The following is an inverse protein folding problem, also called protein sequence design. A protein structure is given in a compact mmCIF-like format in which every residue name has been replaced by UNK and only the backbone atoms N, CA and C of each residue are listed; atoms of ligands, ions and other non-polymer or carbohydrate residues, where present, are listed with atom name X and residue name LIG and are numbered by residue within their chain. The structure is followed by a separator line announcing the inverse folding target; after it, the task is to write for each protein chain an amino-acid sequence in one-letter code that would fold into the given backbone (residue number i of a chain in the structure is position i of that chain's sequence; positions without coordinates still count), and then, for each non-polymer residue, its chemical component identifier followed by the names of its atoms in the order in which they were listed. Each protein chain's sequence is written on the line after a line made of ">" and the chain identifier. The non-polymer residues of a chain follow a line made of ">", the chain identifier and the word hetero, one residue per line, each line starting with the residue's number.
data_IF_964746948525
#
_entry.id   IF_964746948525
#
_cell.length_a   1.000
_cell.length_b   1.000
_cell.length_c   1.000
_cell.angle_alpha   90.00
_cell.angle_beta   90.00
_cell.angle_gamma   90.00
#
_symmetry.space_group_name_H-M   'P 1'
#
loop_
_entity.id
_entity.type
_entity.pdbx_description
1 polymer ?
#
# COMPACT_ATOMS: atom_id res chain seq x y z
N UNK A 1 5.06 40.66 46.34
CA UNK A 1 5.44 39.45 45.73
C UNK A 1 4.25 38.96 44.69
N UNK A 2 4.31 38.80 43.41
CA UNK A 2 3.28 38.42 42.76
C UNK A 2 3.56 37.16 42.16
N UNK A 3 2.85 35.94 42.13
CA UNK A 3 2.99 35.06 41.93
C UNK A 3 2.20 34.78 40.41
N UNK A 4 2.84 35.20 38.96
CA UNK A 4 2.06 34.77 38.29
C UNK A 4 2.04 33.64 37.46
N UNK A 5 0.30 33.01 37.02
CA UNK A 5 -0.16 31.25 37.08
C UNK A 5 -0.03 31.13 35.59
N UNK A 6 1.03 30.71 34.94
CA UNK A 6 0.86 30.26 33.87
C UNK A 6 -0.04 28.99 33.54
N UNK A 7 -0.65 29.11 32.48
CA UNK A 7 -2.14 27.98 32.48
C UNK A 7 -1.60 27.54 31.00
N UNK A 8 -1.12 26.09 31.65
CA UNK A 8 -0.78 25.33 30.21
C UNK A 8 -2.16 24.96 29.71
N UNK A 9 -1.83 25.71 27.99
CA UNK A 9 -2.68 25.43 27.26
C UNK A 9 -3.01 23.26 26.99
N UNK A 10 -3.69 22.64 26.96
CA UNK A 10 -3.96 21.48 26.63
C UNK A 10 -4.25 21.11 25.37
N UNK A 11 -3.62 20.69 24.48
CA UNK A 11 -3.69 20.17 23.06
C UNK A 11 -5.87 20.21 22.85
N UNK A 12 -6.17 21.04 22.03
CA UNK A 12 -7.63 20.95 21.52
C UNK A 12 -8.11 19.79 20.76
N UNK A 13 -9.27 18.48 21.76
CA UNK A 13 -9.68 17.64 21.23
C UNK A 13 -10.20 18.07 19.85
N UNK A 14 -10.06 17.57 18.69
CA UNK A 14 -10.88 17.41 17.22
C UNK A 14 -12.11 17.63 17.32
N UNK A 15 -13.01 18.31 16.32
CA UNK A 15 -14.33 18.84 16.26
C UNK A 15 -14.98 17.45 15.62
N UNK A 16 -16.24 16.77 15.97
CA UNK A 16 -16.64 16.00 15.49
C UNK A 16 -17.04 16.09 14.14
N UNK A 17 -16.80 16.70 13.50
CA UNK A 17 -17.08 17.41 11.48
C UNK A 17 -15.47 17.18 11.26
N UNK A 18 -14.48 17.56 11.61
CA UNK A 18 -12.95 17.34 11.73
C UNK A 18 -12.72 15.59 11.60
N UNK A 19 -13.14 14.94 12.77
CA UNK A 19 -13.12 13.44 12.76
C UNK A 19 -14.27 13.18 11.58
N UNK A 20 -14.79 13.48 11.26
CA UNK A 20 -16.00 13.01 10.32
C UNK A 20 -15.81 12.44 8.39
N UNK A 21 -14.79 13.98 8.76
CA UNK A 21 -14.00 14.25 7.41
C UNK A 21 -12.84 13.63 7.17
N UNK A 22 -11.89 13.34 8.15
CA UNK A 22 -10.99 11.96 8.34
C UNK A 22 -11.04 10.85 7.97
N UNK A 23 -12.48 9.95 8.65
CA UNK A 23 -12.91 9.09 8.31
C UNK A 23 -13.63 8.95 6.80
N UNK A 24 -13.77 9.67 6.30
CA UNK A 24 -13.95 9.69 4.53
C UNK A 24 -13.14 9.64 4.08
N UNK A 25 -11.87 10.65 4.36
CA UNK A 25 -10.94 10.63 3.78
C UNK A 25 -10.08 9.07 3.81
N UNK A 26 -10.15 8.88 5.07
CA UNK A 26 -9.51 7.34 5.08
C UNK A 26 -10.45 6.41 4.76
N UNK A 27 -11.54 6.46 4.11
CA UNK A 27 -12.36 5.46 3.49
C UNK A 27 -11.75 5.47 2.07
N UNK A 28 -12.09 7.00 1.45
CA UNK A 28 -11.39 6.80 0.10
C UNK A 28 -10.52 6.34 -0.04
N UNK A 29 -9.02 6.71 0.55
CA UNK A 29 -7.73 6.02 0.64
C UNK A 29 -8.05 4.39 0.49
N UNK A 30 -8.25 4.12 1.68
CA UNK A 30 -8.63 2.80 1.54
C UNK A 30 -9.17 2.24 0.24
N UNK A 31 -9.86 2.35 -0.27
CA UNK A 31 -10.45 2.19 -1.34
C UNK A 31 -9.92 2.85 -2.51
N UNK A 32 -9.29 3.48 -2.80
CA UNK A 32 -7.88 3.86 -3.97
C UNK A 32 -7.12 2.70 -3.92
N UNK A 33 -6.74 2.58 -2.56
CA UNK A 33 -5.00 1.23 -2.68
C UNK A 33 -5.54 -0.10 -2.96
N UNK A 34 -6.98 -0.53 -2.06
CA UNK A 34 -7.55 -1.69 -2.62
C UNK A 34 -8.09 -1.62 -3.74
N UNK A 35 -8.34 -1.11 -4.72
CA UNK A 35 -8.89 -0.76 -6.19
C UNK A 35 -7.59 -0.87 -6.74
N UNK A 36 -6.47 -0.35 -6.67
CA UNK A 36 -5.19 -0.14 -6.95
C UNK A 36 -4.72 -1.62 -7.16
N UNK A 37 -4.92 -2.38 -6.14
CA UNK A 37 -4.27 -3.75 -5.90
C UNK A 37 -4.79 -4.70 -6.60
N UNK A 38 -6.67 -4.12 -6.54
CA UNK A 38 -7.44 -5.43 -7.14
C UNK A 38 -7.00 -5.50 -8.97
N UNK A 39 -6.84 -3.98 -9.18
CA UNK A 39 -6.58 -3.67 -10.93
C UNK A 39 -5.63 -4.05 -11.47
N UNK A 40 -4.46 -3.99 -10.62
CA UNK A 40 -2.96 -3.33 -11.09
C UNK A 40 -2.03 -5.06 -10.50
N UNK A 41 -2.23 -5.75 -9.37
CA UNK A 41 -1.72 -6.63 -9.05
C UNK A 41 -2.46 -8.22 -9.39
N UNK A 42 -3.67 -8.19 -8.70
CA UNK A 42 -4.07 -9.30 -8.92
C UNK A 42 -5.05 -9.79 -10.35
N UNK A 43 -5.05 -8.65 -10.89
CA UNK A 43 -5.70 -9.07 -12.17
C UNK A 43 -3.77 -8.97 -12.84
N UNK A 44 -3.04 -8.50 -12.62
CA UNK A 44 -1.62 -8.68 -13.14
C UNK A 44 -1.32 -7.19 -14.68
N UNK A 45 -2.59 -6.32 -14.11
CA UNK A 45 -2.32 -5.40 -15.70
C UNK A 45 -1.87 -4.29 -15.27
N UNK A 46 -0.17 -3.83 -15.08
CA UNK A 46 0.72 -2.91 -15.13
C UNK A 46 0.12 -1.70 -15.54
N UNK A 47 -0.70 -1.76 -16.90
CA UNK A 47 -1.01 -0.58 -17.68
C UNK A 47 -1.60 0.26 -17.20
N UNK A 48 -2.79 -0.59 -15.91
CA UNK A 48 -3.17 0.35 -15.03
C UNK A 48 -2.67 1.51 -14.25
N UNK A 49 -1.82 1.00 -13.39
CA UNK A 49 -1.09 1.87 -12.92
C UNK A 49 -0.93 3.69 -12.55
N UNK A 50 -0.85 4.22 -13.95
CA UNK A 50 -1.22 5.11 -14.05
C UNK A 50 -2.53 5.85 -13.53
N UNK A 51 -3.63 5.18 -13.66
CA UNK A 51 -4.52 5.34 -13.13
C UNK A 51 -4.59 5.88 -10.94
N UNK A 52 -4.03 5.26 -10.97
CA UNK A 52 -3.93 5.02 -9.27
C UNK A 52 -2.32 5.84 -8.90
N UNK A 53 -1.12 6.06 -9.55
CA UNK A 53 0.22 6.41 -9.29
C UNK A 53 0.33 7.62 -9.14
N UNK A 54 0.86 8.24 -9.07
CA UNK A 54 1.95 9.12 -9.11
C UNK A 54 2.58 9.01 -10.16
N UNK A 55 3.31 10.29 -10.97
CA UNK A 55 4.26 10.18 -11.64
C UNK A 55 5.82 10.38 -11.25
N UNK A 56 5.72 10.71 -10.45
CA UNK A 56 7.00 11.02 -9.18
C UNK A 56 6.78 9.51 -7.93
N UNK A 57 6.22 8.94 -8.28
CA UNK A 57 5.61 7.99 -6.96
C UNK A 57 6.96 7.56 -6.33
N UNK A 58 7.25 7.83 -4.99
CA UNK A 58 9.02 6.86 -4.77
C UNK A 58 7.80 5.56 -3.87
N UNK A 59 9.82 5.10 -4.44
CA UNK A 59 9.23 3.02 -4.29
C UNK A 59 10.14 3.12 -3.36
N UNK A 60 10.06 2.17 -1.82
CA UNK A 60 11.34 2.29 -0.94
C UNK A 60 11.63 0.31 -1.41
N UNK A 61 11.17 -0.31 -2.09
CA UNK A 61 11.57 -1.80 -2.63
C UNK A 61 12.63 -1.63 -3.50
N UNK A 62 13.65 -2.25 -2.81
CA UNK A 62 14.95 -2.25 -3.29
C UNK A 62 14.68 -2.44 -4.98
N UNK A 63 13.85 -3.62 -5.42
CA UNK A 63 13.60 -4.05 -6.71
C UNK A 63 13.54 -3.45 -7.66
N UNK A 64 12.71 -2.10 -7.37
CA UNK A 64 11.73 -1.41 -8.25
C UNK A 64 11.85 -0.24 -8.14
N UNK A 65 12.62 0.69 -9.07
CA UNK A 65 12.76 2.02 -9.32
C UNK A 65 11.51 2.88 -8.69
N UNK A 66 11.76 4.12 -8.30
CA UNK A 66 10.98 4.99 -8.33
C UNK A 66 10.30 5.68 -9.21
N UNK A 67 8.98 6.12 -9.20
CA UNK A 67 8.35 6.92 -10.31
C UNK A 67 7.58 5.80 -11.26
N UNK A 68 6.17 6.22 -11.62
CA UNK A 68 5.89 5.15 -12.46
C UNK A 68 6.02 4.49 -13.71
N UNK A 69 7.40 5.76 -14.66
CA UNK A 69 8.21 4.50 -15.57
C UNK A 69 8.79 3.25 -14.64
N UNK A 70 9.33 3.57 -13.32
CA UNK A 70 10.38 2.59 -12.75
C UNK A 70 9.39 1.53 -12.74
N UNK A 71 8.08 1.54 -12.40
CA UNK A 71 6.75 0.54 -11.92
C UNK A 71 6.69 -0.20 -13.08
N UNK A 72 6.52 0.41 -14.47
CA UNK A 72 5.98 -0.20 -15.29
C UNK A 72 7.33 -0.95 -15.88
N UNK A 73 8.05 -0.17 -15.68
CA UNK A 73 9.33 -1.15 -16.29
C UNK A 73 9.78 -2.46 -15.85
N UNK A 74 9.52 -2.55 -14.63
CA UNK A 74 9.83 -3.78 -13.76
C UNK A 74 8.51 -4.60 -14.09
N UNK A 75 7.52 -3.90 -13.16
CA UNK A 75 6.25 -5.22 -13.93
C UNK A 75 5.63 -5.31 -15.24
N UNK A 76 6.36 -4.72 -16.16
CA UNK A 76 5.94 -5.18 -17.71
C UNK A 76 7.03 -6.77 -17.92
N UNK A 77 8.13 -6.61 -16.86
CA UNK A 77 9.01 -7.80 -17.16
C UNK A 77 8.17 -9.05 -16.59
N UNK A 78 7.69 -9.13 -14.88
CA UNK A 78 6.89 -9.97 -14.35
C UNK A 78 5.68 -10.16 -15.46
N UNK A 79 4.46 -9.44 -15.56
CA UNK A 79 3.89 -9.83 -16.11
C UNK A 79 3.81 -9.15 -17.68
N UNK A 80 4.16 -10.08 -18.67
CA UNK A 80 4.50 -9.67 -20.18
C UNK A 80 3.67 -9.75 -21.03
N UNK A 81 2.36 -10.53 -20.36
CA UNK A 81 0.96 -10.50 -20.60
C UNK A 81 0.12 -10.42 -19.81
N UNK A 82 -0.22 -8.82 -19.70
CA UNK A 82 -1.06 -8.42 -18.90
C UNK A 82 -2.69 -9.09 -19.26
N UNK A 83 -3.22 -9.47 -17.95
CA UNK A 83 -4.87 -10.16 -18.25
C UNK A 83 -5.64 -8.92 -18.40
N UNK A 84 -6.74 -9.42 -18.87
CA UNK A 84 -7.80 -9.05 -18.44
C UNK A 84 -8.06 -9.12 -17.28
N UNK A 85 -9.23 -8.71 -16.74
CA UNK A 85 -9.94 -8.45 -14.96
C UNK A 85 -10.39 -9.62 -14.73
N UNK A 86 -10.67 -10.74 -15.62
CA UNK A 86 -11.75 -12.08 -15.08
C UNK A 86 -10.41 -13.28 -14.53
N UNK A 87 -9.24 -13.27 -14.90
CA UNK A 87 -8.53 -13.94 -14.29
C UNK A 87 -7.86 -13.41 -13.01
N UNK A 88 -8.36 -13.21 -11.78
CA UNK A 88 -8.56 -12.36 -10.63
C UNK A 88 -7.53 -13.17 -9.34
N UNK A 89 -6.22 -13.28 -9.47
CA UNK A 89 -5.93 -13.95 -8.42
C UNK A 89 -6.20 -12.95 -7.16
N UNK A 90 -6.92 -13.71 -6.25
CA UNK A 90 -7.80 -12.99 -5.30
C UNK A 90 -6.51 -12.72 -3.62
N UNK A 91 -6.38 -11.61 -3.89
CA UNK A 91 -5.46 -11.50 -2.61
C UNK A 91 -6.26 -11.70 -1.47
N UNK A 92 -5.54 -12.94 -0.26
CA UNK A 92 -6.45 -12.72 1.05
C UNK A 92 -5.89 -11.26 1.90
N UNK A 93 -6.55 -10.47 2.06
CA UNK A 93 -6.00 -9.45 3.17
C UNK A 93 -6.56 -9.94 4.37
N UNK A 94 -5.64 -10.01 5.28
CA UNK A 94 -6.19 -9.92 6.42
C UNK A 94 -6.56 -8.92 7.37
N UNK A 95 -6.27 -7.74 7.03
CA UNK A 95 -6.49 -6.50 7.19
C UNK A 95 -6.15 -5.33 6.35
N UNK A 96 -6.86 -4.48 6.49
CA UNK A 96 -6.46 -2.86 5.88
C UNK A 96 -6.89 -1.82 6.88
N UNK A 97 -5.39 -1.19 7.57
CA UNK A 97 -5.67 -0.16 8.08
C UNK A 97 -5.58 1.02 7.89
N UNK A 98 -6.06 2.22 7.85
CA UNK A 98 -5.75 3.51 7.40
C UNK A 98 -5.94 4.27 8.73
N UNK A 99 -4.84 5.35 8.09
CA UNK A 99 -4.59 6.65 9.29
C UNK A 99 -4.66 7.88 8.43
N UNK A 100 -4.75 8.94 8.44
CA UNK A 100 -5.06 10.06 7.38
C UNK A 100 -4.49 9.40 6.09
N UNK A 101 -3.48 9.89 5.70
CA UNK A 101 -2.95 9.63 4.17
C UNK A 101 -2.10 8.20 4.37
N UNK A 102 -1.87 7.40 5.13
CA UNK A 102 -1.84 5.85 5.38
C UNK A 102 -2.03 5.06 5.01
N UNK A 103 -2.41 4.21 4.19
CA UNK A 103 -3.23 2.53 4.15
C UNK A 103 -2.21 1.33 4.23
N UNK A 104 -2.23 0.73 5.06
CA UNK A 104 -1.56 -0.34 5.44
C UNK A 104 -2.36 -1.83 5.07
N UNK A 105 -1.68 -2.48 4.01
CA UNK A 105 -2.48 -3.74 3.41
C UNK A 105 -1.26 -4.92 4.43
N UNK A 106 -2.48 -5.60 5.15
CA UNK A 106 -2.03 -7.17 5.62
C UNK A 106 -2.06 -8.50 5.03
N UNK A 107 -1.14 -9.05 4.10
CA UNK A 107 -1.80 -10.05 3.28
C UNK A 107 -1.57 -11.54 3.75
N UNK A 108 -2.16 -12.43 3.95
CA UNK A 108 -2.09 -13.75 3.83
C UNK A 108 -1.63 -14.22 2.60
N UNK A 109 -0.16 -15.03 2.70
CA UNK A 109 0.71 -15.57 1.72
C UNK A 109 0.86 -17.00 2.12
N UNK A 110 0.49 -18.26 1.27
CA UNK A 110 0.45 -19.41 1.65
C UNK A 110 1.62 -19.59 0.59
N UNK A 111 2.32 -20.59 1.71
CA UNK A 111 4.07 -20.86 0.24
C UNK A 111 4.54 -22.49 0.72
N UNK A 112 4.96 -22.98 -0.06
CA UNK A 112 5.71 -24.26 -0.02
C UNK A 112 6.70 -24.41 1.17
N UNK A 113 6.74 -25.19 1.90
CA UNK A 113 7.58 -25.74 3.14
C UNK A 113 8.74 -25.87 2.11
N UNK A 114 10.36 -25.50 1.88
CA UNK A 114 11.66 -25.57 1.88
C UNK A 114 11.93 -27.47 2.16
N UNK A 115 11.87 -28.04 1.17
CA UNK A 115 12.05 -29.73 0.95
C UNK A 115 10.93 -30.30 0.95
N UNK A 116 10.19 -29.99 1.22
CA UNK A 116 8.66 -30.22 1.05
C UNK A 116 7.54 -29.55 0.56
N UNK A 117 7.59 -30.17 -0.54
CA UNK A 117 6.07 -29.20 -1.89
C UNK A 117 4.62 -29.78 -1.61
N UNK A 118 4.55 -30.83 -0.80
CA UNK A 118 3.42 -31.20 -0.28
C UNK A 118 3.01 -30.70 0.99
N UNK A 119 3.67 -30.02 1.48
CA UNK A 119 3.14 -28.72 2.83
C UNK A 119 3.48 -27.69 2.43
N UNK A 120 2.34 -26.68 2.96
CA UNK A 120 2.48 -24.98 3.07
C UNK A 120 2.61 -24.76 4.66
N UNK A 121 2.66 -23.65 4.41
CA UNK A 121 2.90 -22.77 5.61
C UNK A 121 2.50 -21.65 5.33
N UNK A 122 1.78 -20.48 6.00
CA UNK A 122 1.50 -19.36 5.98
C UNK A 122 2.52 -18.31 6.31
N UNK A 123 3.05 -17.26 5.22
CA UNK A 123 3.05 -15.99 5.48
C UNK A 123 2.67 -15.15 5.26
N UNK A 124 3.35 -14.00 6.25
CA UNK A 124 2.43 -12.34 5.98
C UNK A 124 3.42 -11.27 5.62
N UNK A 125 2.31 -10.39 4.28
CA UNK A 125 3.39 -9.73 3.86
C UNK A 125 2.49 -8.27 4.03
N UNK A 126 3.16 -7.21 4.19
CA UNK A 126 3.11 -6.07 4.59
C UNK A 126 3.52 -5.01 3.98
N UNK A 127 2.53 -4.31 2.72
CA UNK A 127 2.68 -3.19 2.15
C UNK A 127 1.77 -1.81 2.69
N UNK A 128 2.80 -1.10 2.71
CA UNK A 128 2.22 0.00 3.17
C UNK A 128 2.29 1.49 2.19
N UNK A 129 1.04 1.92 1.90
CA UNK A 129 1.24 3.52 0.91
C UNK A 129 1.24 4.64 1.82
N UNK A 130 1.46 5.41 0.79
CA UNK A 130 1.08 6.92 1.32
C UNK A 130 -0.10 7.28 0.28
N UNK A 131 -0.98 7.99 0.03
CA UNK A 131 -2.10 8.96 -0.73
C UNK A 131 -2.10 9.90 -0.16
N UNK A 132 -1.62 10.70 -1.50
CA UNK A 132 -2.14 12.64 -1.79
C UNK A 132 -2.98 12.81 -2.98
N UNK A 133 -3.95 13.95 -2.91
CA UNK A 133 -4.33 14.23 -4.03
C UNK A 133 -5.15 13.40 -4.89
N UNK A 134 -5.47 12.12 -4.27
CA UNK A 134 -6.29 10.72 -4.94
C UNK A 134 -5.24 10.59 -5.64
N UNK A 135 -3.73 9.84 -5.37
CA UNK A 135 -3.34 9.70 -6.05
C UNK A 135 -1.94 8.53 -4.99
N UNK A 136 -1.65 7.53 -5.35
CA UNK A 136 -0.20 6.60 -4.40
C UNK A 136 0.89 7.26 -4.88
N UNK A 137 1.31 8.02 -3.71
CA UNK A 137 2.68 8.78 -4.15
C UNK A 137 3.92 8.31 -2.97
N UNK A 138 3.68 6.98 -2.62
CA UNK A 138 4.38 6.58 -1.86
C UNK A 138 4.30 4.88 -1.25
N UNK A 139 5.36 4.28 -1.57
CA UNK A 139 5.37 2.74 -0.85
C UNK A 139 6.80 2.29 -0.20
N UNK A 140 6.59 1.55 0.60
CA UNK A 140 7.10 0.67 1.72
C UNK A 140 6.54 -0.88 1.61
N UNK A 141 7.69 -1.85 1.59
CA UNK A 141 7.53 -3.05 2.00
C UNK A 141 9.22 -3.97 2.12
N UNK A 142 8.43 -4.95 2.84
CA UNK A 142 10.22 -5.98 3.65
C UNK A 142 10.91 -6.33 2.33
N UNK A 143 10.69 -6.45 1.36
CA UNK A 143 11.89 -6.79 0.44
C UNK A 143 13.26 -6.63 0.56
N UNK A 144 14.12 -7.55 0.33
CA UNK A 144 15.68 -7.51 -0.04
C UNK A 144 15.80 -7.47 -0.85
N UNK A 145 16.76 -6.82 -1.56
CA UNK A 145 17.58 -7.98 -3.22
C UNK A 145 17.93 -8.95 -2.44
N UNK A 146 17.96 -9.85 -3.88
CA UNK A 146 17.94 -11.51 -3.85
C UNK A 146 19.58 -11.44 -3.17
N UNK A 147 19.76 -12.47 -2.74
CA UNK A 147 21.11 -13.23 -2.30
C UNK A 147 22.03 -14.18 -3.61
N UNK A 148 22.88 -13.27 -3.85
CA UNK A 148 23.54 -13.95 -5.26
C UNK A 148 24.75 -14.67 -4.83
N UNK A 149 24.05 -15.96 -4.69
CA UNK A 149 25.10 -17.42 -4.36
C UNK A 149 25.77 -17.49 -5.99
#
# INVERSE_FOLDING_TARGET
>A
MTGLALLSTMPRTASAQTVSQLSQAEAANKALVLDFWTKVFDAQDWTRAKDYLADDYIQHNPNVASGLAGFNAYFSKIWPNPKAATAIIATEFVAVVTQGDLVQLVMRRSRAEPGNELKTYDSYWFDLFRVKDGKIVEHWDPALKPVRN
#
